data_IF_702547898278
#
_entry.id   IF_702547898278
#
_cell.length_a   1.000
_cell.length_b   1.000
_cell.length_c   1.000
_cell.angle_alpha   90.00
_cell.angle_beta   90.00
_cell.angle_gamma   90.00
#
_symmetry.space_group_name_H-M   'P 1'
#
loop_
_entity.id
_entity.type
_entity.pdbx_description
1 polymer ?
#
# COMPACT_ATOMS: atom_id res chain seq x y z
N UNK A 1 -23.95 -20.69 -3.00
CA UNK A 1 -23.01 -20.41 -2.96
C UNK A 1 -22.75 -19.75 -2.05
N UNK A 2 -21.88 -19.45 -1.27
CA UNK A 2 -21.89 -18.46 0.19
C UNK A 2 -21.24 -17.22 -0.44
N UNK A 3 -21.75 -15.94 -0.50
CA UNK A 3 -21.13 -14.78 -0.56
C UNK A 3 -19.16 -14.80 -0.13
N UNK A 4 -18.47 -14.91 -0.36
CA UNK A 4 -17.41 -14.57 0.22
C UNK A 4 -17.32 -13.22 0.79
N UNK A 5 -16.72 -12.93 1.63
CA UNK A 5 -16.64 -11.65 2.55
C UNK A 5 -15.50 -10.91 2.95
N UNK A 6 -15.23 -10.35 2.10
CA UNK A 6 -13.95 -9.32 1.71
C UNK A 6 -14.03 -8.39 3.07
N UNK A 7 -13.24 -7.86 4.05
CA UNK A 7 -13.03 -6.90 4.73
C UNK A 7 -11.76 -6.30 4.48
N UNK A 8 -12.07 -4.70 4.89
CA UNK A 8 -10.89 -3.83 4.71
C UNK A 8 -11.43 -3.11 5.84
N UNK A 9 -9.73 -2.81 6.72
CA UNK A 9 -9.35 -2.42 8.29
C UNK A 9 -8.40 -1.18 7.66
N UNK A 10 -8.60 0.20 7.87
CA UNK A 10 -7.17 0.43 8.07
C UNK A 10 -7.06 0.98 9.14
N UNK A 11 -4.74 0.98 8.72
CA UNK A 11 -4.19 1.03 9.99
C UNK A 11 -3.91 2.73 9.79
N UNK A 12 -3.76 3.59 11.02
CA UNK A 12 -3.48 4.66 11.30
C UNK A 12 -2.50 4.88 10.85
N UNK A 13 -2.04 5.89 9.63
CA UNK A 13 -0.47 5.63 9.32
C UNK A 13 0.32 5.00 8.61
N UNK A 14 -0.40 3.54 8.85
CA UNK A 14 -0.08 2.35 7.70
C UNK A 14 -0.87 2.26 6.44
N UNK A 15 -1.23 0.76 6.29
CA UNK A 15 -1.97 0.18 5.12
C UNK A 15 -2.89 0.36 5.08
N UNK A 16 -4.01 -0.46 4.16
CA UNK A 16 -5.11 -0.91 4.16
C UNK A 16 -4.87 -1.88 4.28
N UNK A 17 -5.64 -2.96 5.28
CA UNK A 17 -5.30 -4.23 5.22
C UNK A 17 -6.92 -5.23 4.68
N UNK A 18 -6.76 -5.83 3.92
CA UNK A 18 -7.78 -6.45 3.04
C UNK A 18 -7.61 -8.02 3.18
N UNK A 19 -8.83 -8.28 3.23
CA UNK A 19 -8.94 -9.86 3.74
C UNK A 19 -10.13 -10.51 3.00
N UNK A 20 -9.94 -11.87 2.77
CA UNK A 20 -10.68 -12.70 1.68
C UNK A 20 -10.49 -11.99 0.16
N UNK A 21 -9.69 -11.58 -0.22
CA UNK A 21 -9.89 -10.98 -1.58
C UNK A 21 -8.92 -11.79 -2.28
N UNK A 22 -9.65 -12.07 -3.73
CA UNK A 22 -8.82 -13.07 -4.65
C UNK A 22 -7.84 -12.46 -5.56
N UNK A 23 -8.33 -11.35 -5.48
CA UNK A 23 -7.81 -10.42 -6.82
C UNK A 23 -7.83 -8.46 -6.38
N UNK A 24 -6.67 -8.24 -6.84
CA UNK A 24 -6.63 -6.39 -6.97
C UNK A 24 -6.69 -6.13 -8.17
N UNK A 25 -7.07 -5.36 -8.55
CA UNK A 25 -7.15 -4.70 -9.96
C UNK A 25 -6.35 -3.23 -9.77
N UNK A 26 -5.44 -3.06 -10.21
CA UNK A 26 -5.10 -1.41 -10.39
C UNK A 26 -5.94 -0.76 -11.54
N UNK A 27 -5.50 0.97 -10.98
CA UNK A 27 -6.33 1.90 -12.27
C UNK A 27 -6.04 1.77 -13.57
N UNK A 28 -4.51 1.00 -13.78
CA UNK A 28 -3.89 0.80 -14.95
C UNK A 28 -4.73 -0.63 -15.30
N UNK A 29 -5.48 -0.85 -15.21
CA UNK A 29 -5.98 -2.67 -15.48
C UNK A 29 -4.70 -3.51 -14.95
N UNK A 30 -3.81 -3.51 -14.36
CA UNK A 30 -2.86 -4.03 -14.04
C UNK A 30 -3.51 -5.44 -12.77
N UNK A 31 -3.79 -6.39 -12.85
CA UNK A 31 -3.92 -7.51 -12.00
C UNK A 31 -3.29 -8.27 -11.21
N UNK A 32 -3.08 -8.32 -9.76
CA UNK A 32 -2.42 -9.04 -8.49
C UNK A 32 -3.19 -10.03 -8.00
N UNK A 33 -2.69 -11.10 -8.20
CA UNK A 33 -3.25 -12.08 -7.47
C UNK A 33 -2.89 -12.22 -5.98
N UNK A 34 -4.03 -12.94 -5.51
CA UNK A 34 -4.08 -12.61 -3.94
C UNK A 34 -4.07 -14.09 -3.39
N UNK A 35 -2.55 -14.79 -3.29
CA UNK A 35 -2.91 -15.81 -2.26
C UNK A 35 -2.75 -16.16 -0.80
N UNK A 36 -2.99 -14.80 0.05
CA UNK A 36 -2.50 -14.79 1.27
C UNK A 36 -4.00 -14.31 1.93
N UNK A 37 -4.28 -15.18 2.99
CA UNK A 37 -5.47 -14.67 4.01
C UNK A 37 -6.12 -12.79 4.28
N UNK A 38 -4.50 -12.52 3.96
CA UNK A 38 -4.33 -10.75 4.55
C UNK A 38 -3.48 -10.35 3.42
N UNK A 39 -3.75 -9.33 2.90
CA UNK A 39 -2.91 -8.22 2.46
C UNK A 39 -2.95 -7.06 2.64
N UNK A 40 -1.44 -6.53 2.79
CA UNK A 40 -1.37 -4.67 2.67
C UNK A 40 -1.14 -4.18 1.69
N UNK A 41 -2.55 -3.16 1.40
CA UNK A 41 -2.61 -2.08 0.11
C UNK A 41 -1.76 -1.01 1.01
N UNK A 42 -0.76 -0.45 -0.35
CA UNK A 42 -0.51 0.95 0.34
C UNK A 42 -1.20 2.03 -0.06
N UNK A 43 -1.57 2.53 0.77
CA UNK A 43 -1.81 4.02 1.19
C UNK A 43 -1.05 5.37 0.73
N UNK A 44 0.11 5.65 1.29
CA UNK A 44 1.34 6.43 1.53
C UNK A 44 1.75 6.75 -0.21
N UNK A 45 1.72 6.26 -1.29
CA UNK A 45 2.78 6.56 -2.42
C UNK A 45 3.62 6.02 -2.27
N UNK A 46 4.70 5.42 -1.77
CA UNK A 46 6.06 5.24 -1.82
C UNK A 46 6.47 4.33 -1.47
N UNK A 47 5.51 2.60 -1.69
CA UNK A 47 6.10 1.84 -1.97
C UNK A 47 6.46 1.08 -3.36
N UNK A 48 7.88 0.72 -3.69
CA UNK A 48 8.54 0.77 -5.24
C UNK A 48 7.81 -1.00 -5.38
N UNK A 49 7.04 -1.16 -4.36
CA UNK A 49 6.09 -2.47 -5.13
C UNK A 49 4.38 -2.08 -5.04
N UNK A 50 4.10 -1.51 -5.59
CA UNK A 50 2.76 -0.94 -5.72
C UNK A 50 1.96 -1.73 -6.48
N UNK A 51 0.77 -2.29 -6.40
CA UNK A 51 -0.33 -1.63 -5.67
C UNK A 51 0.05 -2.52 -3.43
N UNK A 52 1.04 -3.05 -3.33
CA UNK A 52 1.29 -3.48 -1.86
C UNK A 52 2.00 -2.80 -0.85
N UNK A 53 1.75 -2.48 0.24
CA UNK A 53 2.52 -2.29 1.01
C UNK A 53 3.90 -2.82 1.30
N UNK A 54 5.07 -1.88 0.96
CA UNK A 54 6.63 -2.31 1.66
C UNK A 54 7.09 -2.20 3.22
N UNK A 55 6.50 -1.35 3.57
CA UNK A 55 6.79 -0.20 5.04
C UNK A 55 7.64 0.56 4.76
N UNK A 56 7.42 1.38 3.40
CA UNK A 56 8.31 2.49 3.22
C UNK A 56 7.00 3.61 3.82
N UNK A 57 6.16 3.51 3.96
CA UNK A 57 5.00 4.40 5.37
C UNK A 57 6.02 4.73 6.22
N UNK A 58 6.66 4.01 6.98
CA UNK A 58 7.78 4.20 8.27
C UNK A 58 8.55 5.34 8.06
N UNK A 59 8.98 5.06 6.63
CA UNK A 59 10.36 6.07 6.27
C UNK A 59 9.73 7.50 6.27
N UNK A 60 9.89 8.15 7.50
CA UNK A 60 9.98 9.46 6.99
C UNK A 60 11.43 10.46 7.61
N UNK A 61 11.68 10.42 5.69
CA UNK A 61 12.71 11.11 5.25
C UNK A 61 12.78 12.56 5.93
N UNK A 62 13.23 13.13 6.71
CA UNK A 62 13.44 14.50 7.10
C UNK A 62 13.65 14.95 6.06
N UNK A 63 13.11 15.90 5.47
CA UNK A 63 13.66 16.98 4.30
C UNK A 63 15.18 17.38 4.87
N UNK A 64 16.17 17.21 4.04
CA UNK A 64 17.27 18.00 4.12
C UNK A 64 17.36 19.15 3.60
N UNK A 65 17.00 20.24 4.34
CA UNK A 65 17.13 21.75 3.67
C UNK A 65 18.18 21.33 3.34
N UNK A 66 18.45 21.69 1.72
CA UNK A 66 19.58 21.77 1.11
C UNK A 66 19.57 24.01 1.16
N UNK A 67 20.90 23.86 2.13
CA UNK A 67 21.29 25.54 2.41
C UNK A 67 21.44 25.70 0.28
N UNK A 68 20.96 26.14 -0.05
CA UNK A 68 21.81 27.00 -1.56
C UNK A 68 22.82 27.84 -0.63
N UNK A 69 23.84 27.63 -1.46
CA UNK A 69 24.77 28.88 -1.00
C UNK A 69 24.95 28.76 -2.94
N UNK A 70 24.36 30.04 -2.99
CA UNK A 70 24.94 30.96 -4.74
C UNK A 70 26.22 31.32 -4.00
N UNK A 71 27.11 31.10 -5.34
CA UNK A 71 28.19 31.90 -5.70
C UNK A 71 27.96 32.96 -6.67
#
# INVERSE_FOLDING_TARGET
MSARRVTVTECPGGPLLIRGADEVVGIDGTTGTVDRAVVAMCRCGRSERLPWCDDSHRARKRRKKKEQTDE
#
